data_IF_562954026593
#
_entry.id   IF_562954026593
#
_cell.length_a   1.000
_cell.length_b   1.000
_cell.length_c   1.000
_cell.angle_alpha   90.00
_cell.angle_beta   90.00
_cell.angle_gamma   90.00
#
_symmetry.space_group_name_H-M   'P 1'
#
loop_
_entity.id
_entity.type
_entity.pdbx_description
1 polymer ?
#
# COMPACT_ATOMS: atom_id res chain seq x y z
N UNK A 1 13.44 4.39 35.59
CA UNK A 1 13.79 5.59 35.00
C UNK A 1 12.12 5.30 33.75
N UNK A 2 11.10 6.14 34.24
CA UNK A 2 9.80 6.32 33.39
C UNK A 2 9.91 6.96 32.41
N UNK A 3 9.84 6.46 31.02
CA UNK A 3 9.78 7.21 29.97
C UNK A 3 8.64 7.44 30.08
N UNK A 4 8.36 8.86 30.01
CA UNK A 4 7.55 9.73 29.77
C UNK A 4 7.09 10.33 28.66
N UNK A 5 6.56 9.34 27.43
CA UNK A 5 5.90 9.88 26.39
C UNK A 5 5.00 11.36 26.39
N UNK A 6 6.26 11.89 25.97
CA UNK A 6 5.76 13.87 25.96
C UNK A 6 4.77 13.66 24.74
N UNK A 7 3.70 13.70 24.98
CA UNK A 7 2.41 13.54 23.94
C UNK A 7 2.25 15.46 23.46
N UNK A 8 3.64 15.69 22.88
CA UNK A 8 3.18 17.39 22.56
C UNK A 8 2.26 17.20 21.89
N UNK A 9 1.18 18.36 22.15
CA UNK A 9 -0.07 18.74 22.15
C UNK A 9 -0.03 19.51 20.29
N UNK A 10 -0.23 18.97 19.39
CA UNK A 10 -0.45 19.33 18.18
C UNK A 10 0.48 19.15 17.30
N UNK A 11 1.38 17.84 17.35
CA UNK A 11 1.73 16.85 16.57
C UNK A 11 0.84 15.64 15.98
N UNK A 12 -0.29 15.87 16.20
CA UNK A 12 -1.43 14.75 15.17
C UNK A 12 -0.87 14.65 13.75
N UNK A 13 -0.75 13.79 13.30
CA UNK A 13 -1.02 13.46 11.75
C UNK A 13 -2.07 14.11 11.36
N UNK A 14 -2.45 14.70 9.54
CA UNK A 14 -3.57 14.72 9.03
C UNK A 14 -3.74 14.05 8.58
N UNK A 15 -5.05 12.95 8.81
CA UNK A 15 -5.47 12.22 7.41
C UNK A 15 -6.55 12.50 6.45
N UNK A 16 -6.49 11.83 5.46
CA UNK A 16 -7.05 12.61 4.66
C UNK A 16 -7.65 11.20 3.51
N UNK A 17 -8.86 11.11 3.75
CA UNK A 17 -9.23 9.65 3.24
C UNK A 17 -9.76 10.15 1.44
N UNK A 18 -8.97 9.12 1.37
CA UNK A 18 -8.83 8.75 -0.46
C UNK A 18 -9.47 7.78 -0.80
N UNK A 19 -10.64 7.57 -1.57
CA UNK A 19 -11.56 6.49 -2.30
C UNK A 19 -10.86 6.39 -3.33
N UNK A 20 -10.77 4.61 -3.59
CA UNK A 20 -11.45 3.75 -2.83
C UNK A 20 -10.29 3.15 -1.91
N UNK A 21 -9.18 3.58 -1.67
CA UNK A 21 -7.50 3.45 -0.95
C UNK A 21 -7.30 3.12 0.33
N UNK A 22 -8.48 4.30 0.80
CA UNK A 22 -8.65 4.41 2.14
C UNK A 22 -7.98 6.15 2.86
N UNK A 23 -7.64 5.86 4.04
CA UNK A 23 -7.12 6.38 4.73
C UNK A 23 -5.61 6.74 4.80
N UNK A 24 -5.21 7.88 4.11
CA UNK A 24 -3.40 8.74 4.25
C UNK A 24 -2.73 9.90 5.12
N UNK A 25 -1.88 9.46 5.59
CA UNK A 25 -1.48 10.42 6.47
C UNK A 25 -0.58 11.36 5.54
N UNK A 26 -1.14 12.58 6.00
CA UNK A 26 -0.33 13.79 5.00
C UNK A 26 0.90 14.52 6.11
N UNK A 27 1.57 14.69 5.03
CA UNK A 27 3.20 15.66 5.66
C UNK A 27 3.81 16.47 4.82
N UNK A 28 4.64 17.15 5.54
CA UNK A 28 5.21 18.02 4.55
C UNK A 28 6.58 17.84 4.51
N UNK A 29 6.98 18.06 3.38
CA UNK A 29 8.34 17.70 2.97
C UNK A 29 9.00 18.76 2.39
N UNK A 30 10.21 19.27 3.15
CA UNK A 30 10.92 20.26 2.56
C UNK A 30 12.41 19.85 2.43
N UNK A 31 12.75 20.26 1.21
CA UNK A 31 13.57 19.36 0.11
C UNK A 31 14.91 20.73 0.30
N UNK A 32 16.02 20.45 0.72
CA UNK A 32 16.83 21.63 0.28
C UNK A 32 18.14 21.01 -0.53
N UNK A 33 18.44 21.24 -1.47
CA UNK A 33 19.02 20.61 -2.71
C UNK A 33 20.54 21.43 -2.76
N UNK A 34 21.55 21.25 -2.58
CA UNK A 34 23.07 21.84 -2.75
C UNK A 34 23.27 21.60 -4.11
N UNK A 35 23.61 22.34 -5.36
CA UNK A 35 24.09 22.44 -6.78
C UNK A 35 25.08 23.04 -6.64
N UNK A 36 26.45 22.56 -7.54
CA UNK A 36 27.57 23.53 -7.75
C UNK A 36 26.78 24.07 -9.06
N UNK A 37 27.61 25.62 -9.18
CA UNK A 37 27.09 26.15 -10.33
C UNK A 37 27.55 25.56 -11.73
N UNK A 38 29.03 24.78 -11.74
CA UNK A 38 29.24 24.21 -12.76
C UNK A 38 29.23 23.27 -12.86
N UNK A 39 28.54 22.97 -12.51
CA UNK A 39 27.75 21.02 -12.63
C UNK A 39 26.72 19.97 -13.47
N UNK A 40 26.38 21.49 -14.26
CA UNK A 40 26.08 20.59 -14.98
C UNK A 40 23.93 20.74 -14.60
N UNK A 41 24.07 20.92 -13.31
CA UNK A 41 22.58 20.64 -12.18
C UNK A 41 22.99 19.30 -11.67
N UNK A 42 23.72 18.79 -12.20
CA UNK A 42 23.89 17.73 -10.58
C UNK A 42 24.42 17.86 -9.03
N UNK A 43 22.94 17.09 -8.59
CA UNK A 43 23.00 17.78 -6.69
C UNK A 43 23.91 17.22 -6.21
N UNK A 44 24.41 17.71 -5.30
CA UNK A 44 25.58 17.12 -4.53
C UNK A 44 25.46 16.84 -2.99
N UNK A 45 24.48 17.34 -2.48
CA UNK A 45 23.54 16.91 -1.27
C UNK A 45 22.28 17.38 -1.50
N UNK A 46 21.36 17.02 -0.59
CA UNK A 46 20.16 16.65 -0.62
C UNK A 46 19.64 16.19 1.18
N UNK A 47 19.31 17.48 1.75
CA UNK A 47 18.76 17.19 2.79
C UNK A 47 17.17 17.47 2.71
N UNK A 48 16.44 16.16 3.33
CA UNK A 48 15.07 16.09 3.36
C UNK A 48 14.55 16.04 4.96
N UNK A 49 13.41 17.26 5.28
CA UNK A 49 12.67 17.47 6.77
C UNK A 49 11.09 17.26 6.32
N UNK A 50 10.72 15.93 7.17
CA UNK A 50 10.03 15.78 7.11
C UNK A 50 8.66 16.37 8.55
N UNK A 51 7.85 16.85 8.40
CA UNK A 51 7.14 17.68 9.11
C UNK A 51 5.62 17.14 9.48
N UNK A 52 4.81 17.55 10.15
CA UNK A 52 3.39 17.79 10.63
C UNK A 52 2.95 18.60 9.64
N UNK A 53 1.95 18.78 9.52
CA UNK A 53 1.38 20.00 8.45
C UNK A 53 0.06 20.31 9.14
N UNK A 54 -0.36 21.57 8.87
CA UNK A 54 -1.98 21.94 9.89
C UNK A 54 -2.88 21.42 8.57
N UNK A 55 -3.77 21.38 9.35
CA UNK A 55 -4.96 21.22 9.37
C UNK A 55 -5.71 21.85 7.94
N UNK A 56 -5.71 23.17 7.86
CA UNK A 56 -5.63 24.36 7.25
C UNK A 56 -5.49 24.05 5.51
N UNK A 57 -3.98 23.34 5.78
CA UNK A 57 -3.49 23.46 4.56
C UNK A 57 -3.75 21.85 3.62
N UNK A 58 -3.80 21.23 4.66
CA UNK A 58 -4.52 19.78 4.09
C UNK A 58 -5.72 19.74 3.26
N UNK A 59 -6.58 20.71 3.80
CA UNK A 59 -7.80 21.09 3.66
C UNK A 59 -8.10 21.96 2.09
N UNK A 60 -6.67 23.03 2.03
CA UNK A 60 -6.67 24.00 1.17
C UNK A 60 -6.36 22.49 -0.15
N UNK A 61 -5.57 21.94 0.42
CA UNK A 61 -5.13 21.17 -1.01
C UNK A 61 -5.39 19.57 -0.91
N UNK A 62 -6.55 19.40 -0.50
CA UNK A 62 -6.92 18.36 -0.45
C UNK A 62 -7.83 17.48 -1.52
N UNK A 63 -8.42 17.85 -2.96
CA UNK A 63 -8.21 17.58 -4.18
C UNK A 63 -7.16 17.23 -4.64
N UNK A 64 -6.16 18.21 -5.00
CA UNK A 64 -4.72 17.79 -5.64
C UNK A 64 -4.39 16.71 -4.84
N UNK A 65 -4.28 16.55 -3.48
CA UNK A 65 -3.85 15.61 -2.99
C UNK A 65 -4.01 14.32 -2.91
N UNK A 66 -5.63 13.91 -3.09
CA UNK A 66 -6.61 12.99 -3.62
C UNK A 66 -6.32 12.37 -4.76
N UNK A 67 -6.13 13.10 -5.91
CA UNK A 67 -5.65 12.85 -7.25
C UNK A 67 -4.50 12.27 -7.55
N UNK A 68 -3.70 13.21 -6.91
CA UNK A 68 -2.13 12.65 -7.01
C UNK A 68 -1.97 11.16 -6.60
N UNK A 69 -2.86 11.03 -5.27
CA UNK A 69 -2.30 9.95 -4.50
C UNK A 69 -3.22 8.59 -5.67
N UNK A 70 -4.46 8.95 -5.91
CA UNK A 70 -5.20 8.02 -6.82
C UNK A 70 -4.20 7.87 -7.92
N UNK A 71 -4.10 8.86 -8.95
CA UNK A 71 -2.88 8.71 -10.09
C UNK A 71 -1.51 7.19 -8.90
N UNK A 72 -1.12 7.74 -8.54
CA UNK A 72 -0.14 7.18 -8.27
C UNK A 72 -0.17 5.87 -7.52
N UNK A 73 -1.62 5.64 -7.33
CA UNK A 73 -1.71 4.04 -6.98
C UNK A 73 -2.52 3.52 -7.84
N UNK A 74 -2.72 4.37 -8.81
CA UNK A 74 -3.66 3.65 -9.88
C UNK A 74 -2.58 3.44 -11.28
N UNK A 75 -1.43 3.93 -11.13
CA UNK A 75 -0.50 3.51 -11.98
C UNK A 75 0.46 2.92 -11.60
N UNK A 76 0.57 2.17 -9.82
CA UNK A 76 1.24 1.36 -9.22
C UNK A 76 0.78 -0.27 -10.35
N UNK A 77 -1.22 -0.29 -9.86
CA UNK A 77 -2.03 -1.43 -10.11
C UNK A 77 -1.71 -2.01 -11.94
N UNK A 78 -1.46 -0.73 -12.75
CA UNK A 78 -1.37 -0.49 -13.82
C UNK A 78 0.32 -1.19 -14.31
N UNK A 79 1.32 -0.40 -13.81
CA UNK A 79 2.60 -0.92 -13.85
C UNK A 79 2.81 -2.39 -13.43
N UNK A 80 2.18 -3.16 -12.84
CA UNK A 80 2.35 -4.44 -12.39
C UNK A 80 1.44 -5.11 -13.19
N UNK A 81 1.02 -5.03 -14.80
CA UNK A 81 -0.32 -5.73 -15.16
C UNK A 81 -0.58 -7.28 -14.58
N UNK A 82 -1.30 -8.09 -14.39
CA UNK A 82 -1.87 -8.90 -13.52
C UNK A 82 -1.06 -10.26 -14.53
N UNK A 83 -0.27 -10.92 -13.85
CA UNK A 83 -0.32 -11.66 -14.48
C UNK A 83 -1.13 -12.82 -15.48
N UNK A 84 -1.12 -12.89 -16.46
CA UNK A 84 -1.74 -14.09 -17.69
C UNK A 84 -2.71 -15.03 -16.54
N UNK A 85 -3.82 -15.57 -16.87
CA UNK A 85 -3.83 -16.95 -15.88
C UNK A 85 -3.38 -17.76 -16.38
N UNK A 86 -2.61 -17.78 -17.84
CA UNK A 86 -1.75 -18.41 -18.59
C UNK A 86 -0.19 -18.69 -18.38
N UNK A 87 -0.21 -17.55 -17.48
CA UNK A 87 1.88 -17.22 -16.88
C UNK A 87 1.92 -19.12 -16.02
N UNK A 88 2.81 -19.81 -16.09
CA UNK A 88 2.88 -20.86 -15.41
C UNK A 88 3.93 -20.78 -14.31
N UNK A 89 4.12 -19.56 -13.57
CA UNK A 89 4.01 -19.33 -12.40
C UNK A 89 2.99 -18.92 -11.22
N UNK A 90 1.90 -18.16 -12.10
CA UNK A 90 1.27 -18.26 -11.30
C UNK A 90 0.02 -19.47 -11.37
N UNK A 91 0.22 -20.52 -12.22
CA UNK A 91 -0.77 -21.61 -12.44
C UNK A 91 -0.14 -22.69 -11.23
N UNK A 92 1.10 -22.21 -11.04
CA UNK A 92 1.85 -23.14 -9.87
C UNK A 92 1.65 -22.32 -8.35
N UNK A 93 1.40 -21.41 -8.21
CA UNK A 93 1.13 -20.35 -6.73
C UNK A 93 -0.25 -20.61 -6.80
N UNK A 94 -1.48 -20.73 -8.03
CA UNK A 94 -2.39 -21.11 -7.59
C UNK A 94 -2.31 -22.75 -6.96
N UNK A 95 -2.38 -23.59 -7.29
CA UNK A 95 -2.27 -24.94 -7.27
C UNK A 95 -1.64 -24.83 -6.11
N UNK A 96 -0.62 -24.86 -5.45
CA UNK A 96 -0.26 -24.42 -4.13
C UNK A 96 -0.74 -24.07 -3.26
N UNK A 97 -1.22 -22.53 -3.42
CA UNK A 97 -2.79 -22.04 -2.37
C UNK A 97 -3.36 -22.98 -2.15
N UNK A 98 -4.11 -23.63 -3.53
CA UNK A 98 -5.50 -24.02 -3.54
C UNK A 98 -4.98 -25.50 -2.66
N UNK A 99 -3.92 -26.59 -3.06
CA UNK A 99 -3.80 -27.86 -1.91
C UNK A 99 -3.46 -27.33 -0.50
N UNK A 100 -2.62 -26.33 -0.43
CA UNK A 100 -2.47 -25.54 1.44
C UNK A 100 -4.00 -25.27 1.94
N UNK A 101 -4.38 -24.41 1.19
CA UNK A 101 -5.18 -24.04 2.34
C UNK A 101 -7.15 -24.80 1.59
N UNK A 102 -7.25 -25.25 0.90
CA UNK A 102 -7.93 -26.24 0.54
C UNK A 102 -9.18 -25.72 -0.01
N UNK A 103 -9.16 -24.23 -0.27
CA UNK A 103 -9.96 -23.72 -1.17
C UNK A 103 -9.89 -24.03 -2.49
N UNK A 104 -11.02 -24.25 -3.54
CA UNK A 104 -11.71 -24.04 -4.79
C UNK A 104 -11.05 -23.16 -5.47
N UNK A 105 -10.42 -23.18 -7.28
CA UNK A 105 -9.50 -22.43 -7.65
C UNK A 105 -10.07 -21.41 -7.78
N UNK A 106 -11.32 -20.71 -7.60
CA UNK A 106 -11.87 -19.39 -7.96
C UNK A 106 -11.74 -18.40 -6.88
N UNK A 107 -11.62 -19.53 -5.54
CA UNK A 107 -11.75 -18.48 -4.27
C UNK A 107 -9.92 -18.27 -4.06
N UNK A 108 -8.84 -19.35 -4.53
CA UNK A 108 -8.01 -19.55 -4.45
C UNK A 108 -7.03 -18.27 -5.85
N UNK A 109 -7.60 -18.35 -6.86
CA UNK A 109 -7.43 -17.35 -7.73
C UNK A 109 -7.54 -15.88 -6.88
N UNK A 110 -8.85 -15.46 -6.65
CA UNK A 110 -9.28 -14.11 -5.89
C UNK A 110 -8.13 -13.88 -4.89
N UNK A 111 -7.78 -14.84 -4.21
CA UNK A 111 -6.93 -14.34 -2.89
C UNK A 111 -5.72 -14.05 -3.38
N UNK A 112 -5.37 -14.89 -4.59
CA UNK A 112 -3.91 -14.57 -4.94
C UNK A 112 -3.73 -13.40 -5.48
N UNK A 113 -4.75 -12.98 -6.31
CA UNK A 113 -4.76 -11.88 -6.76
C UNK A 113 -4.63 -10.51 -6.25
N UNK A 114 -5.61 -10.48 -5.26
CA UNK A 114 -6.16 -9.37 -4.03
C UNK A 114 -4.51 -9.09 -3.54
N UNK A 115 -3.31 -10.40 -3.48
CA UNK A 115 -2.27 -10.11 -2.57
C UNK A 115 -1.16 -9.92 -3.78
N UNK A 116 -1.45 -9.54 -4.89
CA UNK A 116 -0.58 -9.14 -5.74
C UNK A 116 0.42 -10.21 -6.44
N UNK A 117 -0.19 -11.51 -6.49
CA UNK A 117 0.22 -12.85 -6.60
C UNK A 117 1.62 -13.10 -6.37
N UNK A 118 1.47 -12.99 -5.02
CA UNK A 118 2.37 -13.20 -4.12
C UNK A 118 1.89 -14.29 -3.03
N UNK A 119 2.54 -15.78 -3.13
CA UNK A 119 2.34 -16.80 -2.59
C UNK A 119 2.39 -16.85 -1.19
N UNK A 120 3.08 -16.32 -0.39
CA UNK A 120 3.21 -15.83 1.10
C UNK A 120 2.25 -15.00 1.07
N UNK A 121 2.30 -13.97 0.60
CA UNK A 121 0.96 -12.84 1.18
C UNK A 121 -0.15 -13.39 1.03
N UNK A 122 -0.67 -14.29 0.22
CA UNK A 122 -1.63 -14.85 0.10
C UNK A 122 -2.34 -15.97 1.05
N UNK A 123 -1.25 -16.60 1.48
CA UNK A 123 -1.14 -17.80 2.94
C UNK A 123 -1.41 -16.76 3.76
N UNK A 124 -0.54 -15.43 4.47
CA UNK A 124 -0.83 -15.13 5.45
C UNK A 124 -2.01 -14.15 5.58
N UNK A 125 -2.79 -13.57 4.28
CA UNK A 125 -4.48 -13.08 4.46
C UNK A 125 -4.81 -13.79 4.34
N UNK A 126 -5.20 -15.43 3.97
CA UNK A 126 -6.02 -16.34 4.02
C UNK A 126 -6.00 -16.35 5.51
N UNK A 127 -5.22 -17.35 6.11
CA UNK A 127 -4.89 -17.39 8.12
C UNK A 127 -5.71 -16.19 8.47
N UNK A 128 -5.50 -14.88 8.25
CA UNK A 128 -6.27 -14.09 9.05
C UNK A 128 -7.50 -13.69 8.65
N UNK A 129 -8.11 -14.33 7.60
CA UNK A 129 -9.70 -14.36 7.12
C UNK A 129 -10.25 -15.69 7.81
N UNK A 130 -9.60 -16.96 7.81
CA UNK A 130 -10.39 -18.06 8.44
C UNK A 130 -10.12 -17.67 9.31
N UNK A 131 -9.26 -17.53 10.62
CA UNK A 131 -8.93 -17.15 12.01
C UNK A 131 -10.60 -16.40 12.00
N UNK A 132 -10.57 -14.89 11.16
CA UNK A 132 -11.93 -14.28 11.61
C UNK A 132 -13.07 -14.82 11.48
N UNK A 133 -13.45 -16.38 10.77
CA UNK A 133 -14.17 -16.89 10.35
C UNK A 133 -15.33 -16.18 9.31
N UNK A 134 -14.51 -15.45 8.55
CA UNK A 134 -15.15 -14.69 7.27
C UNK A 134 -14.99 -15.77 6.24
N UNK A 135 -14.75 -16.72 5.77
CA UNK A 135 -14.16 -17.30 4.55
C UNK A 135 -15.64 -18.05 4.52
N UNK A 136 -16.51 -18.34 2.87
CA UNK A 136 -18.01 -18.63 2.95
C UNK A 136 -17.60 -20.28 2.42
N UNK A 137 -18.41 -20.85 2.91
CA UNK A 137 -18.63 -22.79 3.03
C UNK A 137 -18.18 -23.01 1.47
N UNK A 138 -18.77 -22.16 0.49
CA UNK A 138 -19.05 -22.46 -0.96
C UNK A 138 -16.98 -22.35 -1.11
N UNK A 139 -16.26 -21.59 -0.46
CA UNK A 139 -14.76 -21.58 -0.85
C UNK A 139 -14.41 -23.10 -1.21
N UNK A 140 -14.53 -23.91 -0.33
CA UNK A 140 -14.36 -25.26 -0.12
C UNK A 140 -15.08 -26.57 -0.47
N UNK A 141 -16.08 -25.92 -1.80
CA UNK A 141 -17.07 -26.45 -2.28
C UNK A 141 -16.33 -26.73 -3.80
N UNK A 142 -15.74 -28.27 -3.88
CA UNK A 142 -15.27 -28.35 -5.36
C UNK A 142 -15.97 -28.91 -6.18
#
# INVERSE_FOLDING_TARGET
MATTDVDLPGCRDQILEVLPYGRVFVRGVHRCLLVLPQSEGKIIQEDCCITPVSASLVQQHAAAIRLAVTQRLNRRLSNNPAPKPTDPAVQAALRELSVTTGMNEAYAWQCLSECGFNLHAALEAFRNVMEANLLPPEAFAK
#
